data_IF_037625898078
#
_entry.id   IF_037625898078
#
_cell.length_a   1.000
_cell.length_b   1.000
_cell.length_c   1.000
_cell.angle_alpha   90.00
_cell.angle_beta   90.00
_cell.angle_gamma   90.00
#
_symmetry.space_group_name_H-M   'P 1'
#
loop_
_entity.id
_entity.type
_entity.pdbx_description
1 polymer ?
#
# COMPACT_ATOMS: atom_id res chain seq x y z
N UNK A 1 -2.22 34.49 31.39
CA UNK A 1 -0.89 35.11 30.30
C UNK A 1 -1.50 36.10 29.62
N UNK A 2 -1.36 37.26 29.36
CA UNK A 2 -1.46 38.72 29.28
C UNK A 2 -1.76 38.79 28.08
N UNK A 3 -3.26 39.69 28.06
CA UNK A 3 -4.31 40.18 26.76
C UNK A 3 -3.84 41.36 26.62
N UNK A 4 -3.31 41.53 25.06
CA UNK A 4 -2.69 42.31 24.30
C UNK A 4 -3.97 43.35 24.17
N UNK A 5 -4.96 42.92 23.46
CA UNK A 5 -6.05 44.06 23.86
C UNK A 5 -7.02 43.52 24.00
N UNK A 6 -8.31 43.86 24.72
CA UNK A 6 -10.12 43.60 24.68
C UNK A 6 -10.39 43.01 23.47
N UNK A 7 -10.34 41.55 23.64
CA UNK A 7 -11.12 41.16 22.80
C UNK A 7 -9.94 40.09 21.59
N UNK A 8 -8.70 40.14 21.45
CA UNK A 8 -8.03 39.72 20.71
C UNK A 8 -7.03 38.83 21.48
N UNK A 9 -7.05 37.44 21.05
CA UNK A 9 -5.50 36.93 21.55
C UNK A 9 -4.22 37.16 21.05
N UNK A 10 -3.07 37.45 21.59
CA UNK A 10 -2.05 37.55 21.24
C UNK A 10 -1.32 36.75 20.38
N UNK A 11 -0.76 37.10 19.26
CA UNK A 11 -0.47 36.59 18.07
C UNK A 11 0.84 35.76 18.83
N UNK A 12 1.60 34.26 18.48
CA UNK A 12 1.88 33.35 19.35
C UNK A 12 3.61 33.71 18.77
N UNK A 13 3.37 34.03 17.51
CA UNK A 13 4.89 34.12 16.86
C UNK A 13 4.29 35.25 15.39
N UNK A 14 4.94 36.08 15.58
CA UNK A 14 5.19 37.12 13.97
C UNK A 14 5.37 36.79 12.84
N UNK A 15 6.13 35.36 12.42
CA UNK A 15 5.74 35.02 11.00
C UNK A 15 4.61 34.49 10.30
N UNK A 16 4.55 35.08 9.75
CA UNK A 16 3.72 34.76 8.52
C UNK A 16 3.72 33.38 8.32
N UNK A 17 3.03 32.74 8.46
CA UNK A 17 2.91 31.00 7.70
C UNK A 17 2.01 31.43 6.00
N UNK A 18 2.88 31.07 5.48
CA UNK A 18 1.74 30.39 4.55
C UNK A 18 0.76 29.11 4.39
N UNK A 19 -0.46 29.70 4.21
CA UNK A 19 -1.47 28.47 4.41
C UNK A 19 -1.77 28.09 3.01
N UNK A 20 -1.90 26.80 2.92
CA UNK A 20 -2.86 26.41 1.36
C UNK A 20 -3.86 25.59 2.18
N UNK A 21 -4.77 25.34 1.19
CA UNK A 21 -5.81 25.04 1.73
C UNK A 21 -6.36 23.85 0.12
N UNK A 22 -6.18 22.60 0.50
CA UNK A 22 -7.31 21.73 -0.58
C UNK A 22 -8.36 21.23 -0.46
N UNK A 23 -8.99 20.73 -1.34
CA UNK A 23 -10.45 20.46 -1.05
C UNK A 23 -10.42 19.10 -1.79
N UNK A 24 -10.59 17.98 -0.79
CA UNK A 24 -10.37 16.33 -1.42
C UNK A 24 -11.64 15.56 -1.06
N UNK A 25 -12.10 14.70 -1.34
CA UNK A 25 -13.00 13.86 -0.68
C UNK A 25 -12.84 12.70 0.17
N UNK A 26 -13.86 12.33 1.33
CA UNK A 26 -13.65 12.11 2.20
C UNK A 26 -12.62 10.75 2.35
N UNK A 27 -12.81 9.63 1.60
CA UNK A 27 -11.84 9.10 1.37
C UNK A 27 -10.54 9.00 1.02
N UNK A 28 -10.16 9.96 0.21
CA UNK A 28 -8.60 10.55 0.11
C UNK A 28 -8.58 10.97 1.28
N UNK A 29 -8.81 11.80 1.83
CA UNK A 29 -8.60 12.73 3.74
C UNK A 29 -8.25 11.69 4.10
N UNK A 30 -8.91 10.52 4.28
CA UNK A 30 -9.03 9.31 5.52
C UNK A 30 -7.67 8.26 4.78
N UNK A 31 -7.75 7.94 3.91
CA UNK A 31 -6.17 7.28 3.08
C UNK A 31 -4.93 8.22 3.34
N UNK A 32 -4.82 9.41 3.26
CA UNK A 32 -3.51 10.68 3.41
C UNK A 32 -3.76 9.88 5.01
N UNK A 33 -4.65 10.37 5.76
CA UNK A 33 -4.73 10.05 7.33
C UNK A 33 -3.53 8.80 7.85
N UNK A 34 -4.25 7.88 7.45
CA UNK A 34 -3.50 6.79 7.48
C UNK A 34 -2.09 6.71 6.76
N UNK A 35 -1.93 6.85 6.09
CA UNK A 35 -0.43 6.85 5.62
C UNK A 35 0.66 7.67 6.47
N UNK A 36 0.31 9.07 6.63
CA UNK A 36 0.73 9.91 7.45
C UNK A 36 1.21 9.40 8.68
N UNK A 37 0.14 9.03 9.52
CA UNK A 37 0.28 8.14 10.28
C UNK A 37 1.21 6.83 10.49
N UNK A 38 1.22 5.44 9.57
CA UNK A 38 2.18 4.57 9.31
C UNK A 38 3.73 5.50 9.14
N UNK A 39 3.42 6.76 8.70
CA UNK A 39 4.89 7.28 8.41
C UNK A 39 5.70 7.73 9.83
N UNK A 40 4.78 8.27 11.03
CA UNK A 40 4.60 9.10 11.98
C UNK A 40 4.76 10.55 12.06
N UNK A 41 4.03 10.86 10.72
CA UNK A 41 3.98 12.22 10.03
C UNK A 41 2.86 13.03 10.58
N UNK A 42 2.47 14.49 10.69
CA UNK A 42 1.32 14.92 11.03
C UNK A 42 0.66 14.85 9.31
N UNK A 43 -0.32 14.54 9.70
CA UNK A 43 -1.34 14.93 7.22
C UNK A 43 -0.72 16.20 7.04
N UNK A 44 -0.09 17.53 7.46
CA UNK A 44 0.32 18.58 6.90
C UNK A 44 1.52 18.41 6.21
N UNK A 45 2.66 17.91 7.53
CA UNK A 45 4.24 17.37 6.90
C UNK A 45 4.08 16.27 6.19
N UNK A 46 3.10 15.44 5.93
CA UNK A 46 3.19 14.60 4.94
C UNK A 46 2.35 15.25 3.33
N UNK A 47 1.68 15.94 3.50
CA UNK A 47 1.72 16.56 2.35
C UNK A 47 2.78 17.52 1.89
N UNK A 48 3.32 18.14 2.51
CA UNK A 48 4.45 18.75 2.36
C UNK A 48 5.43 18.32 1.66
N UNK A 49 5.76 17.02 2.17
CA UNK A 49 6.63 16.08 1.75
C UNK A 49 6.25 15.56 0.72
N UNK A 50 4.88 15.31 0.37
CA UNK A 50 4.88 15.38 -1.47
C UNK A 50 4.87 16.37 -1.85
N UNK A 51 4.08 17.16 -2.01
CA UNK A 51 4.48 18.98 -2.35
C UNK A 51 5.98 19.02 -2.89
N UNK A 52 6.81 18.60 -1.65
CA UNK A 52 8.24 19.40 -1.91
C UNK A 52 9.24 17.88 -2.95
N UNK A 53 8.65 16.56 -2.26
CA UNK A 53 9.02 15.05 -3.41
C UNK A 53 8.69 15.64 -5.24
N UNK A 54 7.20 16.41 -5.03
CA UNK A 54 6.87 16.16 -6.32
C UNK A 54 7.16 17.92 -7.41
N UNK A 55 8.05 18.21 -6.83
CA UNK A 55 8.62 19.05 -7.71
C UNK A 55 9.12 19.15 -9.40
N UNK A 56 8.29 18.65 -10.37
CA UNK A 56 7.94 18.66 -11.67
C UNK A 56 6.99 19.67 -12.09
N UNK A 57 7.80 20.33 -13.37
CA UNK A 57 6.81 21.67 -13.36
C UNK A 57 4.98 21.66 -13.43
N UNK A 58 4.49 22.00 -12.58
CA UNK A 58 2.96 22.54 -12.57
C UNK A 58 2.89 23.01 -13.82
N UNK A 59 1.75 22.17 -14.38
CA UNK A 59 1.26 22.26 -15.81
C UNK A 59 0.22 23.54 -16.12
N UNK A 60 0.24 24.36 -14.88
CA UNK A 60 -0.78 25.85 -14.61
C UNK A 60 0.29 26.82 -15.05
N UNK A 61 -0.52 27.46 -15.94
CA UNK A 61 0.02 29.33 -16.26
C UNK A 61 -0.03 30.15 -15.32
N UNK A 62 0.93 30.76 -15.01
CA UNK A 62 1.05 31.75 -14.24
C UNK A 62 0.79 33.26 -15.12
N UNK A 63 -0.47 33.52 -14.72
CA UNK A 63 -0.94 34.59 -15.26
C UNK A 63 -0.27 35.97 -14.51
N UNK A 64 0.96 36.49 -15.26
CA UNK A 64 1.93 37.60 -15.00
C UNK A 64 2.11 38.46 -16.25
N UNK A 65 1.81 38.97 -16.78
CA UNK A 65 2.02 39.84 -17.57
C UNK A 65 3.16 40.25 -18.61
N UNK A 66 3.43 39.70 -19.87
CA UNK A 66 4.06 41.10 -20.59
C UNK A 66 4.10 40.28 -21.88
N UNK A 67 3.52 40.00 -22.89
CA UNK A 67 3.56 40.36 -24.62
C UNK A 67 4.73 41.24 -24.39
N UNK A 68 5.45 41.32 -25.39
CA UNK A 68 4.99 41.20 -26.86
C UNK A 68 6.41 40.31 -27.95
N UNK A 69 5.74 40.01 -29.12
CA UNK A 69 6.45 39.91 -29.98
C UNK A 69 6.55 38.37 -30.74
N UNK A 70 5.93 38.16 -31.85
CA UNK A 70 6.19 37.02 -32.77
C UNK A 70 6.84 36.99 -33.52
N UNK A 71 7.91 35.98 -33.08
CA UNK A 71 9.16 35.42 -33.97
C UNK A 71 9.08 33.90 -33.68
N UNK A 72 9.29 33.38 -34.82
CA UNK A 72 9.48 31.62 -34.86
C UNK A 72 11.05 30.98 -35.29
N UNK A 73 11.45 30.86 -34.11
CA UNK A 73 12.64 29.80 -34.04
C UNK A 73 12.49 29.57 -32.50
N UNK A 74 13.08 28.34 -31.40
CA UNK A 74 14.15 27.19 -32.46
C UNK A 74 14.36 26.49 -31.72
N UNK A 75 13.70 25.16 -31.55
CA UNK A 75 14.87 23.91 -30.58
C UNK A 75 14.30 23.74 -29.50
N UNK A 76 13.45 23.56 -29.00
CA UNK A 76 13.21 22.59 -27.73
C UNK A 76 12.50 21.26 -28.79
N UNK A 77 13.27 20.37 -28.21
CA UNK A 77 12.79 19.46 -28.57
C UNK A 77 11.56 18.89 -27.19
N UNK A 78 10.41 19.05 -27.98
CA UNK A 78 9.52 18.51 -27.24
C UNK A 78 9.29 16.84 -26.99
N UNK A 79 9.19 16.27 -25.96
CA UNK A 79 9.19 14.61 -26.14
C UNK A 79 8.35 14.22 -26.69
N UNK A 80 8.45 13.87 -27.55
CA UNK A 80 7.70 13.14 -28.45
C UNK A 80 6.20 12.32 -28.29
N UNK A 81 5.32 12.57 -28.49
CA UNK A 81 4.76 11.62 -27.91
C UNK A 81 4.76 10.00 -28.04
N UNK A 82 5.69 9.43 -28.91
CA UNK A 82 6.16 8.53 -29.26
C UNK A 82 6.96 7.47 -27.64
N UNK A 83 8.07 9.25 -27.02
CA UNK A 83 8.58 8.59 -26.10
C UNK A 83 7.93 8.07 -24.60
N UNK A 84 7.15 8.77 -24.88
CA UNK A 84 6.18 8.75 -23.71
C UNK A 84 5.13 6.72 -23.81
N UNK A 85 4.43 6.81 -24.97
CA UNK A 85 4.28 5.47 -25.33
C UNK A 85 5.22 4.29 -25.34
N UNK A 86 6.69 4.55 -25.79
CA UNK A 86 7.94 3.70 -25.33
C UNK A 86 7.46 2.94 -23.47
N UNK A 87 7.62 4.80 -22.93
CA UNK A 87 7.77 4.41 -21.34
C UNK A 87 6.50 3.25 -21.02
N UNK A 88 5.20 3.58 -21.43
CA UNK A 88 4.10 3.29 -20.80
C UNK A 88 3.96 1.70 -21.14
N UNK A 89 4.61 1.09 -22.70
CA UNK A 89 4.81 -0.37 -22.70
C UNK A 89 6.41 -0.64 -21.95
N UNK A 90 7.23 -0.33 -21.47
CA UNK A 90 8.28 -0.21 -20.83
C UNK A 90 7.72 -0.57 -18.82
N UNK A 91 6.53 0.64 -18.63
CA UNK A 91 5.88 0.04 -17.17
C UNK A 91 4.81 -0.94 -17.47
N UNK A 92 4.11 -0.93 -18.72
CA UNK A 92 3.38 -2.26 -18.39
C UNK A 92 4.21 -3.74 -18.43
N UNK A 93 5.48 -3.28 -19.21
CA UNK A 93 5.80 -4.28 -19.00
C UNK A 93 6.48 -5.42 -17.54
N UNK A 94 7.11 -3.77 -16.98
CA UNK A 94 7.59 -3.94 -15.39
C UNK A 94 6.27 -4.70 -14.79
N UNK A 95 5.34 -3.84 -14.92
CA UNK A 95 4.00 -4.20 -13.63
C UNK A 95 3.68 -5.99 -13.77
N UNK A 96 3.26 -5.69 -15.39
CA UNK A 96 3.11 -7.34 -15.42
C UNK A 96 4.57 -8.53 -15.09
N UNK A 97 5.48 -8.22 -15.13
CA UNK A 97 6.62 -8.62 -14.47
C UNK A 97 6.80 -8.81 -12.67
N UNK A 98 6.15 -7.81 -12.39
CA UNK A 98 6.15 -7.53 -10.67
C UNK A 98 4.50 -8.75 -10.22
N UNK A 99 3.58 -8.36 -11.00
CA UNK A 99 2.63 -9.34 -10.70
C UNK A 99 2.50 -10.93 -10.85
N UNK A 100 3.76 -10.84 -11.99
CA UNK A 100 4.26 -12.37 -12.33
C UNK A 100 5.04 -13.06 -11.00
N UNK A 101 5.82 -12.14 -10.53
CA UNK A 101 6.80 -12.39 -9.39
C UNK A 101 6.14 -12.57 -7.98
N UNK A 102 4.96 -11.39 -7.69
CA UNK A 102 4.38 -11.24 -7.08
C UNK A 102 3.51 -12.64 -6.76
N UNK A 103 2.64 -13.42 -7.48
CA UNK A 103 1.99 -14.63 -7.97
C UNK A 103 2.99 -15.81 -7.49
N UNK A 104 4.02 -15.84 -7.97
CA UNK A 104 4.99 -17.00 -7.33
C UNK A 104 5.57 -16.52 -6.15
N UNK A 105 6.03 -15.55 -5.41
CA UNK A 105 6.12 -15.30 -3.99
C UNK A 105 4.94 -15.58 -3.50
N UNK A 106 3.31 -15.70 -3.53
CA UNK A 106 1.83 -15.87 -2.96
C UNK A 106 2.34 -17.45 -2.66
N UNK A 107 2.63 -17.81 -3.83
CA UNK A 107 2.44 -19.21 -4.34
C UNK A 107 4.01 -20.26 -3.23
N UNK A 108 4.89 -19.80 -3.31
CA UNK A 108 6.11 -20.43 -2.25
C UNK A 108 5.58 -19.66 -0.69
N UNK A 109 5.16 -18.69 -0.34
CA UNK A 109 4.60 -18.63 1.15
C UNK A 109 3.69 -19.60 1.68
N UNK A 110 2.11 -19.48 0.61
CA UNK A 110 1.32 -20.48 0.91
C UNK A 110 2.09 -22.12 1.25
N UNK A 111 2.88 -22.39 0.20
CA UNK A 111 3.81 -23.55 0.21
C UNK A 111 4.11 -24.24 1.90
N UNK A 112 5.21 -23.17 2.19
CA UNK A 112 6.02 -23.12 3.37
C UNK A 112 5.24 -22.81 4.40
N UNK A 113 3.97 -22.06 4.24
CA UNK A 113 3.17 -22.46 5.91
C UNK A 113 2.48 -23.24 6.08
N UNK A 114 1.89 -24.03 4.90
CA UNK A 114 1.19 -25.24 4.99
C UNK A 114 2.15 -26.46 5.32
N UNK A 115 3.84 -26.35 5.11
CA UNK A 115 4.16 -27.02 5.16
C UNK A 115 5.17 -27.35 6.76
N UNK A 116 5.68 -25.90 7.02
CA UNK A 116 6.65 -25.23 8.32
C UNK A 116 5.75 -24.75 9.38
N UNK A 117 5.10 -24.35 8.92
CA UNK A 117 4.01 -23.44 10.05
C UNK A 117 2.97 -24.13 10.71
N UNK A 118 2.69 -24.82 10.12
CA UNK A 118 0.99 -25.07 10.57
C UNK A 118 1.40 -26.84 11.11
N UNK A 119 1.42 -26.94 12.36
CA UNK A 119 1.12 -28.53 13.26
C UNK A 119 0.12 -29.38 13.15
N UNK A 120 -0.06 -29.47 12.55
CA UNK A 120 -0.84 -30.71 11.59
C UNK A 120 -1.52 -31.85 12.94
N UNK A 121 -0.14 -32.47 13.07
CA UNK A 121 -0.49 -32.76 14.26
C UNK A 121 -1.19 -32.72 15.65
N UNK A 122 -0.53 -31.53 16.41
CA UNK A 122 -1.29 -31.18 17.54
C UNK A 122 -2.98 -30.52 17.17
N UNK A 123 -3.07 -30.14 15.96
CA UNK A 123 -4.34 -29.72 15.47
C UNK A 123 -5.00 -31.24 15.36
N UNK A 124 -4.61 -32.42 14.56
CA UNK A 124 -5.57 -33.43 14.81
C UNK A 124 -5.95 -33.96 16.12
N UNK A 125 -4.40 -34.08 17.42
CA UNK A 125 -4.70 -34.49 18.27
C UNK A 125 -5.84 -33.40 19.34
N UNK A 126 -5.92 -32.54 18.93
CA UNK A 126 -7.05 -31.82 19.17
C UNK A 126 -8.29 -31.98 19.30
N UNK A 127 -8.25 -32.54 17.78
CA UNK A 127 -9.78 -32.50 17.34
C UNK A 127 -9.96 -33.88 17.58
N UNK A 128 -9.58 -35.17 17.79
CA UNK A 128 -9.89 -36.08 18.37
C UNK A 128 -10.14 -36.01 19.94
N UNK A 129 -9.70 -35.47 21.11
CA UNK A 129 -9.67 -34.72 22.19
C UNK A 129 -11.45 -34.33 22.20
N UNK A 130 -11.56 -33.14 21.28
CA UNK A 130 -13.05 -32.62 21.20
C UNK A 130 -14.19 -33.60 21.07
N UNK A 131 -13.56 -34.92 19.98
CA UNK A 131 -14.67 -35.56 19.98
C UNK A 131 -14.84 -36.85 21.00
N UNK A 132 -14.07 -36.42 22.09
CA UNK A 132 -13.81 -37.72 23.05
C UNK A 132 -13.85 -39.03 22.84
N UNK A 133 -12.28 -38.57 21.71
CA UNK A 133 -12.33 -40.06 21.03
C UNK A 133 -10.70 -40.50 21.77
N UNK A 134 -11.00 -41.03 22.98
CA UNK A 134 -9.84 -41.50 23.47
C UNK A 134 -8.98 -42.80 22.69
N UNK A 135 -7.83 -42.96 23.08
CA UNK A 135 -7.12 -44.14 22.12
C UNK A 135 -7.68 -45.08 22.72
N UNK A 136 -8.31 -45.42 23.15
CA UNK A 136 -9.23 -46.88 23.34
C UNK A 136 -10.70 -47.14 22.96
N UNK A 137 -11.45 -45.37 22.29
CA UNK A 137 -12.23 -45.66 21.50
C UNK A 137 -12.23 -46.32 20.38
N UNK A 138 -13.20 -47.25 20.43
CA UNK A 138 -13.30 -47.59 18.67
C UNK A 138 -13.25 -47.42 17.43
N UNK A 139 -14.09 -45.68 17.61
CA UNK A 139 -13.81 -44.83 16.38
C UNK A 139 -12.62 -43.90 16.53
N UNK A 140 -11.86 -44.19 17.65
CA UNK A 140 -10.68 -43.69 17.41
C UNK A 140 -9.61 -43.64 16.11
N UNK A 141 -8.86 -45.13 16.09
CA UNK A 141 -8.52 -45.47 14.93
C UNK A 141 -8.90 -44.93 12.99
N UNK A 142 -10.20 -45.33 13.25
CA UNK A 142 -10.75 -44.74 12.07
C UNK A 142 -10.90 -43.17 12.16
N UNK A 143 -11.19 -42.27 13.21
CA UNK A 143 -10.86 -41.07 13.30
C UNK A 143 -9.76 -40.33 12.91
N UNK A 144 -8.80 -40.68 13.13
CA UNK A 144 -7.36 -40.09 13.13
C UNK A 144 -6.68 -40.33 11.74
N UNK A 145 -7.42 -41.81 11.34
CA UNK A 145 -6.65 -42.70 9.61
C UNK A 145 -7.61 -41.15 8.65
N UNK A 146 -8.37 -41.14 8.64
CA UNK A 146 -9.30 -40.04 8.12
C UNK A 146 -8.83 -38.56 8.07
N UNK A 147 -7.91 -38.56 9.25
CA UNK A 147 -7.60 -36.80 9.84
C UNK A 147 -6.24 -36.87 9.08
N UNK A 148 -5.31 -37.71 9.33
CA UNK A 148 -4.36 -37.89 8.72
C UNK A 148 -4.10 -38.14 7.01
N UNK A 149 -4.91 -38.89 6.11
CA UNK A 149 -6.09 -38.91 5.30
C UNK A 149 -6.01 -37.02 4.82
N UNK A 150 -6.25 -36.75 5.31
CA UNK A 150 -6.47 -35.10 4.96
C UNK A 150 -5.77 -34.38 4.86
N UNK A 151 -4.98 -34.32 6.11
CA UNK A 151 -3.60 -33.65 6.06
C UNK A 151 -2.71 -33.80 5.01
N UNK A 152 -2.40 -35.10 4.44
CA UNK A 152 -1.79 -35.43 3.30
C UNK A 152 -2.11 -34.88 1.94
N UNK A 153 -3.72 -34.37 2.22
CA UNK A 153 -4.09 -34.03 0.74
C UNK A 153 -4.25 -32.57 0.90
N UNK A 154 -4.38 -32.02 2.37
CA UNK A 154 -3.66 -30.52 2.10
C UNK A 154 -2.34 -30.13 1.81
N UNK A 155 -1.44 -31.12 2.55
CA UNK A 155 0.28 -30.98 2.02
C UNK A 155 0.00 -31.22 0.38
N UNK A 156 -0.34 -32.14 -0.31
CA UNK A 156 0.13 -32.43 -1.50
C UNK A 156 -1.21 -30.75 -2.22
N UNK A 157 -2.35 -30.10 -2.26
CA UNK A 157 -2.65 -29.65 -2.45
C UNK A 157 -1.81 -28.12 -2.72
N UNK A 158 -1.22 -27.87 -1.13
CA UNK A 158 -0.19 -27.03 -1.09
C UNK A 158 1.25 -27.10 -2.42
N UNK A 159 1.79 -28.21 -2.77
CA UNK A 159 2.70 -28.34 -3.86
C UNK A 159 2.10 -27.90 -4.97
N UNK A 160 0.87 -27.91 -5.06
CA UNK A 160 0.17 -27.74 -6.48
C UNK A 160 -0.16 -26.46 -6.93
N UNK A 161 -0.16 -25.14 -5.97
CA UNK A 161 -0.13 -23.65 -6.29
C UNK A 161 0.45 -22.89 -6.42
#
# INVERSE_FOLDING_TARGET
MKRDIQGKFALKNDDYRSVRSLRLTDDTWRALGMIAECLGLTRADYLEEIVSRNLLPSITPSEAEHLPSITPLEGEDLPSITRYEQEIERLKAQVQNLQENNSEMRKRAAFIFIQDVVNFETIRDRILFELKLGRQANGYKTAQKALNRLIAELKLLATRL
#
